data_IF_098479915333
#
_entry.id   IF_098479915333
#
_cell.length_a   1.000
_cell.length_b   1.000
_cell.length_c   1.000
_cell.angle_alpha   90.00
_cell.angle_beta   90.00
_cell.angle_gamma   90.00
#
_symmetry.space_group_name_H-M   'P 1'
#
loop_
_entity.id
_entity.type
_entity.pdbx_description
1 polymer ?
#
# COMPACT_ATOMS: atom_id res chain seq x y z
N UNK A 1 -22.54 2.89 -27.26
CA UNK A 1 -22.23 2.48 -26.31
C UNK A 1 -20.66 2.80 -26.18
N UNK A 2 -20.07 3.75 -25.52
CA UNK A 2 -18.43 3.57 -25.24
C UNK A 2 -18.69 2.45 -24.42
N UNK A 3 -17.14 1.84 -25.14
CA UNK A 3 -16.04 0.29 -24.16
C UNK A 3 -15.74 0.79 -22.90
N UNK A 4 -16.16 1.07 -21.85
CA UNK A 4 -15.20 1.17 -20.70
C UNK A 4 -13.99 0.00 -20.60
N UNK A 5 -12.95 0.87 -20.81
CA UNK A 5 -11.68 0.05 -20.90
C UNK A 5 -11.31 -0.37 -19.38
N UNK A 6 -12.01 -1.19 -18.54
CA UNK A 6 -11.97 -1.76 -17.28
C UNK A 6 -10.83 -2.49 -17.36
N UNK A 7 -9.14 -2.09 -17.64
CA UNK A 7 -8.27 -3.06 -17.42
C UNK A 7 -7.60 -3.05 -15.88
N UNK A 8 -6.95 -3.73 -15.52
CA UNK A 8 -6.54 -4.12 -14.38
C UNK A 8 -5.64 -2.93 -13.85
N UNK A 9 -4.90 -2.40 -15.02
CA UNK A 9 -4.07 -1.65 -15.29
C UNK A 9 -4.91 -0.19 -15.01
N UNK A 10 -6.25 0.23 -14.97
CA UNK A 10 -7.07 1.44 -14.75
C UNK A 10 -7.48 1.69 -13.27
N UNK A 11 -7.82 -0.10 -12.94
CA UNK A 11 -8.22 -0.41 -11.42
C UNK A 11 -6.71 0.39 -10.38
N UNK A 12 -5.50 -0.29 -10.81
CA UNK A 12 -4.42 -0.18 -9.85
C UNK A 12 -4.30 1.79 -9.87
N UNK A 13 -4.45 2.20 -10.76
CA UNK A 13 -4.51 3.55 -10.90
C UNK A 13 -5.41 4.45 -10.43
N UNK A 14 -6.44 3.78 -10.36
CA UNK A 14 -7.59 4.78 -9.71
C UNK A 14 -7.70 4.99 -7.69
N UNK A 15 -6.76 3.32 -7.56
CA UNK A 15 -6.72 3.10 -6.14
C UNK A 15 -5.44 4.20 -6.04
N UNK A 16 -4.35 4.42 -6.50
CA UNK A 16 -3.02 5.05 -6.27
C UNK A 16 -3.61 6.73 -6.15
N UNK A 17 -4.73 7.03 -6.79
CA UNK A 17 -5.38 8.23 -6.65
C UNK A 17 -6.28 8.29 -5.47
N UNK A 18 -6.78 7.41 -5.14
CA UNK A 18 -7.95 7.33 -3.93
C UNK A 18 -6.88 7.97 -2.48
N UNK A 19 -5.49 7.09 -2.73
CA UNK A 19 -4.42 7.74 -1.52
C UNK A 19 -4.10 8.65 -1.42
N UNK A 20 -3.69 8.96 -3.01
CA UNK A 20 -3.37 10.57 -3.34
C UNK A 20 -4.15 11.25 -2.72
N UNK A 21 -5.60 11.22 -2.75
CA UNK A 21 -6.29 12.25 -2.75
C UNK A 21 -6.81 12.01 -1.25
N UNK A 22 -6.09 11.05 -0.08
CA UNK A 22 -6.24 11.06 1.03
C UNK A 22 -5.10 11.97 1.95
N UNK A 23 -3.69 11.87 1.43
CA UNK A 23 -2.90 12.71 1.72
C UNK A 23 -2.94 14.29 1.52
N UNK A 24 -3.42 14.47 0.05
CA UNK A 24 -3.76 15.82 0.04
C UNK A 24 -5.00 16.24 1.22
N UNK A 25 -5.74 15.44 1.42
CA UNK A 25 -6.78 15.85 2.56
C UNK A 25 -5.76 16.07 3.61
N UNK A 26 -5.05 15.46 3.96
CA UNK A 26 -4.30 15.76 5.32
C UNK A 26 -3.49 16.87 5.12
N UNK A 27 -3.23 17.49 4.07
CA UNK A 27 -2.34 18.68 4.07
C UNK A 27 -0.93 18.50 3.52
N UNK A 28 -0.49 17.27 3.19
CA UNK A 28 0.29 16.51 2.73
C UNK A 28 0.72 17.63 1.29
N UNK A 29 2.03 17.86 1.06
CA UNK A 29 2.71 18.30 -0.42
C UNK A 29 2.73 16.71 -1.36
N UNK A 30 1.99 16.47 -2.19
CA UNK A 30 1.84 15.51 -2.89
C UNK A 30 2.51 15.66 -4.69
N UNK A 31 3.51 15.04 -4.73
CA UNK A 31 4.35 15.23 -6.31
C UNK A 31 3.93 13.93 -6.76
N UNK A 32 3.25 13.68 -8.30
CA UNK A 32 3.16 12.50 -8.74
C UNK A 32 3.94 12.49 -9.90
N UNK A 33 4.49 10.51 -10.11
CA UNK A 33 5.80 10.23 -10.64
C UNK A 33 4.74 10.53 -12.51
N UNK A 34 4.88 10.78 -13.02
CA UNK A 34 5.23 10.55 -14.92
C UNK A 34 5.28 9.00 -15.47
N UNK A 35 6.24 8.50 -14.55
CA UNK A 35 6.35 7.30 -15.11
C UNK A 35 6.68 6.48 -13.76
N UNK A 36 6.40 4.91 -13.96
CA UNK A 36 5.89 4.01 -12.76
C UNK A 36 7.27 3.17 -13.19
N UNK A 37 8.36 3.29 -13.45
CA UNK A 37 9.30 2.12 -13.38
C UNK A 37 10.26 1.68 -12.40
N UNK A 38 9.69 2.47 -11.20
CA UNK A 38 10.88 2.52 -9.78
C UNK A 38 9.68 2.12 -8.85
N UNK A 39 8.54 1.87 -9.61
CA UNK A 39 7.63 1.54 -7.98
C UNK A 39 7.35 3.17 -7.08
N UNK A 40 7.48 3.87 -7.16
CA UNK A 40 7.03 5.05 -6.54
C UNK A 40 5.68 5.36 -7.56
N UNK A 41 4.59 5.67 -6.97
CA UNK A 41 3.62 6.33 -6.96
C UNK A 41 3.66 8.00 -6.53
N UNK A 42 4.03 7.95 -5.65
CA UNK A 42 4.04 9.96 -5.82
C UNK A 42 5.14 9.96 -4.48
N UNK A 43 5.62 10.62 -4.46
CA UNK A 43 6.78 11.72 -2.98
C UNK A 43 6.00 12.41 -2.12
N UNK A 44 6.22 12.45 -1.21
CA UNK A 44 5.30 13.27 -0.19
C UNK A 44 6.39 14.04 0.24
N UNK A 45 6.38 15.86 0.21
CA UNK A 45 7.53 16.58 0.99
C UNK A 45 6.60 16.62 2.30
N UNK A 46 7.49 16.86 3.06
CA UNK A 46 7.67 16.98 4.65
C UNK A 46 8.16 18.29 4.64
N UNK A 47 7.55 19.31 5.42
CA UNK A 47 7.80 20.34 5.81
C UNK A 47 8.65 21.05 6.72
N UNK A 48 9.78 20.16 7.11
CA UNK A 48 10.91 20.75 8.01
C UNK A 48 11.67 21.73 7.81
N UNK A 49 12.08 22.33 8.96
CA UNK A 49 13.48 23.55 8.27
C UNK A 49 14.20 23.06 7.28
N UNK A 50 14.63 21.89 6.71
CA UNK A 50 14.87 21.12 5.89
C UNK A 50 13.39 20.57 4.75
N UNK A 51 13.48 20.76 3.82
CA UNK A 51 12.73 19.98 2.65
C UNK A 51 12.99 18.06 3.22
N UNK A 52 12.11 17.42 3.70
CA UNK A 52 12.54 16.08 3.19
C UNK A 52 11.43 14.86 2.35
N UNK A 53 11.74 14.22 1.22
CA UNK A 53 11.11 13.52 0.22
C UNK A 53 10.91 12.53 0.85
N UNK A 54 9.69 12.15 0.97
CA UNK A 54 9.44 10.34 1.01
C UNK A 54 8.55 9.73 -0.47
N UNK A 55 9.68 8.65 -0.60
CA UNK A 55 9.40 8.41 -1.50
C UNK A 55 7.65 7.33 -1.34
N UNK A 56 6.56 7.65 -1.61
CA UNK A 56 5.28 6.52 -1.38
C UNK A 56 5.45 5.30 -2.48
N UNK A 57 5.15 4.18 -2.18
CA UNK A 57 4.15 2.83 -3.00
C UNK A 57 2.98 2.71 -2.54
N UNK A 58 2.20 2.74 -3.50
CA UNK A 58 0.53 2.46 -3.13
C UNK A 58 0.38 0.75 -3.47
N UNK A 59 -0.60 0.51 -2.62
CA UNK A 59 -0.96 -0.70 -2.63
C UNK A 59 -2.40 -0.99 -2.22
N UNK A 60 -3.39 -1.14 -3.04
CA UNK A 60 -4.43 -0.96 -2.55
C UNK A 60 -5.60 -2.08 -2.77
N UNK A 61 -6.60 -2.35 -2.16
CA UNK A 61 -7.70 -3.08 -2.35
C UNK A 61 -9.33 -2.38 -2.12
N UNK A 62 -9.98 -2.36 -3.12
CA UNK A 62 -11.33 -1.90 -3.15
C UNK A 62 -12.03 -3.04 -2.81
N UNK A 63 -13.38 -1.82 -2.41
CA UNK A 63 -14.79 -2.98 -1.78
C UNK A 63 -15.07 -3.99 -2.14
N UNK A 64 -15.10 -3.83 -3.49
CA UNK A 64 -15.50 -5.07 -4.52
C UNK A 64 -14.75 -6.46 -4.46
N UNK A 65 -13.49 -6.70 -3.99
CA UNK A 65 -12.65 -7.53 -3.47
C UNK A 65 -12.88 -8.80 -2.64
N UNK A 66 -12.83 -10.05 -2.80
CA UNK A 66 -13.59 -11.12 -1.97
C UNK A 66 -13.05 -10.72 -0.85
N UNK A 67 -14.06 -10.67 0.33
CA UNK A 67 -13.74 -10.33 1.53
C UNK A 67 -12.73 -11.15 2.55
N UNK A 68 -12.29 -11.91 1.77
CA UNK A 68 -10.98 -13.20 2.62
C UNK A 68 -9.67 -12.62 2.31
N UNK A 69 -9.38 -11.67 1.20
CA UNK A 69 -8.50 -10.97 0.48
C UNK A 69 -8.73 -9.27 1.10
N UNK A 70 -9.16 -8.70 1.67
CA UNK A 70 -9.72 -7.40 1.75
C UNK A 70 -8.48 -6.65 2.42
N UNK A 71 -7.90 -7.51 3.27
CA UNK A 71 -6.58 -7.46 4.06
C UNK A 71 -5.49 -7.94 3.43
N UNK A 72 -5.38 -8.83 2.85
CA UNK A 72 -4.13 -9.40 1.92
C UNK A 72 -3.52 -8.56 0.90
N UNK A 73 -2.33 -8.04 0.85
CA UNK A 73 -1.75 -7.63 0.02
C UNK A 73 -0.22 -8.51 -0.28
N UNK A 74 -0.95 -9.31 -1.78
CA UNK A 74 0.49 -10.12 -2.43
C UNK A 74 1.05 -9.90 -3.29
N UNK A 75 2.09 -10.56 -3.62
CA UNK A 75 3.08 -10.28 -4.54
C UNK A 75 3.53 -8.68 -5.38
N UNK A 76 4.01 -8.11 -3.87
CA UNK A 76 4.68 -6.75 -4.48
C UNK A 76 6.16 -6.96 -4.61
N UNK A 77 6.98 -6.49 -5.00
CA UNK A 77 8.51 -6.11 -4.50
C UNK A 77 8.71 -4.77 -4.01
N UNK A 78 9.89 -4.92 -2.69
CA UNK A 78 10.80 -4.17 -1.69
C UNK A 78 11.78 -3.55 -2.58
N UNK A 79 11.99 -2.78 -3.54
CA UNK A 79 13.31 -2.54 -4.36
C UNK A 79 14.05 -1.70 -3.61
N UNK A 80 15.38 -1.66 -3.12
CA UNK A 80 16.32 -0.87 -2.49
C UNK A 80 15.97 -0.36 -1.12
N UNK A 81 15.62 -0.97 -0.28
CA UNK A 81 14.63 -0.36 1.32
C UNK A 81 15.59 0.92 1.72
N UNK A 82 15.21 1.57 1.97
CA UNK A 82 15.82 3.00 2.66
C UNK A 82 14.61 3.89 3.53
N UNK A 83 15.31 4.74 4.56
CA UNK A 83 14.59 5.43 5.64
C UNK A 83 13.28 6.25 4.90
N UNK A 84 13.70 6.72 3.94
CA UNK A 84 12.91 7.50 2.83
C UNK A 84 11.67 6.96 2.37
N UNK A 85 11.28 5.76 2.00
CA UNK A 85 10.80 4.94 1.29
C UNK A 85 9.72 4.28 1.99
N UNK A 86 8.47 4.17 1.72
CA UNK A 86 6.98 4.09 2.32
C UNK A 86 6.10 3.29 1.05
N UNK A 87 5.54 2.23 2.18
CA UNK A 87 4.18 2.04 1.53
C UNK A 87 3.07 2.01 2.29
N UNK A 88 2.17 2.51 1.32
CA UNK A 88 0.64 2.99 2.21
C UNK A 88 0.08 1.73 1.43
N UNK A 89 -0.52 0.86 2.32
CA UNK A 89 -1.43 -0.11 1.82
C UNK A 89 -2.93 0.23 2.19
N UNK A 90 -3.58 0.21 1.36
CA UNK A 90 -5.02 0.89 1.46
C UNK A 90 -5.83 0.00 1.50
N UNK A 91 -7.19 -0.45 2.37
CA UNK A 91 -7.89 -1.44 2.20
C UNK A 91 -9.79 -0.36 1.84
N UNK A 92 -10.41 -0.10 1.16
CA UNK A 92 -11.33 0.27 0.88
C UNK A 92 -12.98 -0.22 1.62
N UNK A 93 -13.04 -2.08 1.22
CA UNK A 93 -13.59 -2.55 2.07
C UNK A 93 -13.81 -2.60 3.47
N UNK A 94 -12.43 -2.29 4.03
CA UNK A 94 -12.66 -2.11 5.82
C UNK A 94 -12.15 -0.73 5.96
N UNK A 95 -11.96 0.18 5.41
CA UNK A 95 -11.48 1.46 5.26
C UNK A 95 -10.34 1.81 6.10
N UNK A 96 -9.43 1.14 5.86
CA UNK A 96 -7.90 1.11 6.37
C UNK A 96 -7.07 1.71 5.85
N UNK A 97 -6.24 2.69 6.40
CA UNK A 97 -4.82 2.52 5.59
C UNK A 97 -3.79 2.01 6.54
N UNK A 98 -2.21 1.20 5.74
CA UNK A 98 -1.01 1.05 6.89
C UNK A 98 0.13 1.71 6.54
N UNK A 99 0.23 2.64 6.82
CA UNK A 99 1.69 3.17 6.27
C UNK A 99 2.87 3.05 6.97
N UNK A 100 3.84 1.97 6.28
CA UNK A 100 5.09 1.05 6.72
C UNK A 100 5.95 1.80 6.08
N UNK A 101 7.06 1.84 6.79
CA UNK A 101 8.79 1.67 5.94
C UNK A 101 9.19 0.92 5.76
N UNK A 102 9.78 1.16 4.31
CA UNK A 102 10.10 -0.21 3.60
C UNK A 102 11.07 -1.39 4.28
N UNK A 103 12.10 -0.46 4.98
CA UNK A 103 13.21 -1.13 5.95
C UNK A 103 11.99 -2.15 7.03
N UNK A 104 10.92 -1.65 7.86
CA UNK A 104 10.27 -2.19 8.60
C UNK A 104 9.15 -3.37 7.92
N UNK A 105 9.08 -3.44 6.43
CA UNK A 105 8.19 -4.32 6.13
C UNK A 105 8.92 -5.19 5.34
N UNK A 106 10.29 -5.15 4.93
CA UNK A 106 11.01 -6.25 4.85
C UNK A 106 11.23 -7.41 5.60
N UNK A 107 11.13 -6.82 6.89
CA UNK A 107 11.17 -8.07 8.28
C UNK A 107 9.72 -8.36 8.35
N UNK A 108 8.55 -7.48 8.37
CA UNK A 108 7.16 -8.24 9.00
C UNK A 108 6.60 -8.07 7.99
N UNK A 109 7.00 -8.44 7.11
CA UNK A 109 6.29 -9.18 5.66
C UNK A 109 6.99 -11.14 5.45
N UNK A 110 6.11 -11.67 4.91
CA UNK A 110 6.26 -12.90 4.19
C UNK A 110 7.02 -12.88 3.03
N UNK A 111 8.42 -12.99 2.62
CA UNK A 111 9.44 -13.37 1.35
C UNK A 111 8.80 -14.81 1.00
N UNK A 112 8.72 -14.20 -0.71
CA UNK A 112 7.87 -15.78 -1.51
C UNK A 112 8.97 -16.87 -2.15
N UNK A 113 8.97 -17.90 -1.44
CA UNK A 113 10.59 -18.53 -1.84
C UNK A 113 10.42 -19.78 -3.25
N UNK A 114 9.03 -19.65 -3.21
CA UNK A 114 9.01 -20.96 -4.88
C UNK A 114 7.95 -20.15 -5.45
N UNK A 115 7.87 -20.72 -6.95
CA UNK A 115 6.78 -20.38 -7.85
C UNK A 115 7.12 -19.24 -8.56
N UNK A 116 6.02 -18.58 -9.75
CA UNK A 116 6.66 -17.51 -10.36
C UNK A 116 6.56 -16.52 -9.82
N UNK A 117 6.13 -16.34 -8.09
CA UNK A 117 6.34 -14.70 -7.34
C UNK A 117 7.66 -15.19 -6.48
N UNK A 118 8.76 -15.92 -6.62
CA UNK A 118 9.64 -16.29 -5.89
C UNK A 118 10.53 -14.72 -5.43
N UNK A 119 11.11 -14.64 -4.59
CA UNK A 119 11.63 -13.31 -4.24
C UNK A 119 10.66 -12.00 -4.17
N UNK A 120 9.16 -12.19 -4.53
CA UNK A 120 8.46 -11.22 -4.02
C UNK A 120 7.93 -11.21 -2.53
N UNK A 121 7.37 -10.23 -2.00
CA UNK A 121 6.90 -10.46 -0.89
C UNK A 121 5.04 -10.35 -0.63
N UNK A 122 4.62 -11.05 0.74
CA UNK A 122 3.17 -10.82 0.89
C UNK A 122 3.29 -10.35 2.05
N UNK A 123 1.83 -9.29 2.77
CA UNK A 123 1.69 -9.01 3.66
C UNK A 123 0.01 -9.44 3.87
N UNK A 124 -0.32 -9.56 5.00
CA UNK A 124 -1.58 -9.99 5.52
C UNK A 124 -1.81 -9.26 7.25
N UNK A 125 -2.61 -7.83 7.39
CA UNK A 125 -2.86 -7.49 8.35
C UNK A 125 -3.93 -7.93 9.24
N UNK A 126 -4.63 -9.21 8.97
CA UNK A 126 -6.01 -9.55 9.86
C UNK A 126 -5.39 -11.14 9.68
N UNK A 127 -6.55 -11.81 10.35
CA UNK A 127 -6.14 -13.64 10.15
C UNK A 127 -8.17 -13.57 10.61
N UNK A 128 -7.77 -14.96 9.77
CA UNK A 128 -9.41 -15.08 9.03
C UNK A 128 -9.31 -16.52 10.44
N UNK A 129 -10.02 -16.47 11.01
CA UNK A 129 -10.15 -17.44 12.09
C UNK A 129 -10.90 -18.88 11.34
N UNK A 130 -11.10 -19.87 11.94
CA UNK A 130 -11.76 -20.94 11.52
C UNK A 130 -13.46 -20.69 11.34
N UNK A 131 -13.75 -20.22 12.60
CA UNK A 131 -14.53 -19.30 12.63
C UNK A 131 -15.99 -18.18 11.94
N UNK A 132 -14.59 -17.97 10.67
CA UNK A 132 -14.75 -16.69 10.07
C UNK A 132 -14.62 -15.53 10.57
N UNK A 133 -14.81 -15.44 11.60
CA UNK A 133 -14.14 -14.61 12.19
C UNK A 133 -12.78 -12.99 11.42
N UNK A 134 -12.74 -12.32 11.72
CA UNK A 134 -11.89 -11.61 11.16
C UNK A 134 -11.00 -10.49 12.02
N UNK A 135 -9.83 -10.78 12.99
CA UNK A 135 -9.48 -10.28 13.84
C UNK A 135 -8.02 -9.34 13.33
N UNK A 136 -7.62 -7.95 13.33
CA UNK A 136 -6.81 -7.41 13.17
C UNK A 136 -5.49 -7.96 13.99
N UNK A 137 -4.06 -8.12 13.41
CA UNK A 137 -3.12 -9.10 13.49
C UNK A 137 -2.18 -7.58 14.67
N UNK A 138 -2.30 -7.88 15.88
CA UNK A 138 -1.42 -6.90 16.56
C UNK A 138 -0.08 -5.95 15.93
N UNK A 139 0.57 -6.87 15.79
CA UNK A 139 1.66 -6.30 15.17
C UNK A 139 2.28 -5.29 14.34
N UNK A 140 0.99 -5.23 13.21
CA UNK A 140 0.65 -4.11 12.15
C UNK A 140 0.01 -3.19 13.11
N UNK A 141 -0.97 -2.88 14.12
CA UNK A 141 -0.88 -1.80 14.47
C UNK A 141 -0.67 -0.52 14.76
N UNK A 142 0.63 -0.28 15.18
CA UNK A 142 1.43 0.73 15.20
C UNK A 142 1.57 1.34 13.61
N UNK A 143 1.62 0.55 12.80
CA UNK A 143 1.09 1.74 11.36
C UNK A 143 0.09 1.80 10.88
N UNK A 144 -1.56 1.22 11.45
CA UNK A 144 -2.42 1.61 11.34
C UNK A 144 -3.12 3.11 11.00
N UNK A 145 -3.39 3.37 9.74
CA UNK A 145 -3.63 4.87 9.98
C UNK A 145 -2.38 5.81 10.17
N UNK A 146 -1.04 5.38 10.31
CA UNK A 146 -0.02 6.18 10.42
C UNK A 146 0.49 6.65 9.69
N UNK A 147 -0.43 8.29 9.50
CA UNK A 147 0.16 9.28 8.77
C UNK A 147 0.93 10.18 9.27
N UNK A 148 1.05 10.51 10.71
CA UNK A 148 1.82 10.83 11.62
C UNK A 148 2.96 10.88 11.77
#
# INVERSE_FOLDING_TARGET
MPNHINSSASFGKRQEYAVIAELLRRGYDVYQTFVDDKGIDCIVRLNSREPRYIDIQVKARSKDCNPRNAWRFSTFEINNPRPNDYFNFYSEFIDTYWVIPSLELVSTSLRLKSGLSKGKYSVNFCNLRANGKITARPKFNAYKNRFN
#
